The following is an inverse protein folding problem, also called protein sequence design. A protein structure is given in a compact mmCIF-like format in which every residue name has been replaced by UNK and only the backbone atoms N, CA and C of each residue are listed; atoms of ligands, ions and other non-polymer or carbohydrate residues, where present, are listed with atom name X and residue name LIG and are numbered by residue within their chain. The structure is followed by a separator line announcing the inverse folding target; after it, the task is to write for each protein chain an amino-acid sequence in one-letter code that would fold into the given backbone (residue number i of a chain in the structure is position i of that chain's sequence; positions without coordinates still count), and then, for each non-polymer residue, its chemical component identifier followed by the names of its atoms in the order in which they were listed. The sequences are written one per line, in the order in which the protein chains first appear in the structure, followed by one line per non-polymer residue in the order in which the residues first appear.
data_IF_265336504181
#
_entry.id   IF_265336504181
#
_cell.length_a   1.000
_cell.length_b   1.000
_cell.length_c   1.000
_cell.angle_alpha   90.00
_cell.angle_beta   90.00
_cell.angle_gamma   90.00
#
_symmetry.space_group_name_H-M   'P 1'
#
loop_
_entity.id
_entity.type
_entity.pdbx_description
1 polymer ?
#
# COMPACT_ATOMS: atom_id res chain seq x y z
N UNK A 1 -28.28 -4.86 -16.04
CA UNK A 1 -27.40 -4.14 -17.08
C UNK A 1 -26.70 -3.13 -17.20
N UNK A 2 -25.55 -3.15 -17.79
CA UNK A 2 -24.72 -3.88 -18.87
C UNK A 2 -23.26 -3.96 -18.49
N UNK A 3 -23.12 -5.58 -17.79
CA UNK A 3 -21.49 -5.52 -17.81
C UNK A 3 -20.90 -5.85 -19.08
N UNK A 4 -21.07 -5.23 -19.69
CA UNK A 4 -20.85 -5.69 -21.49
C UNK A 4 -19.13 -6.11 -21.50
N UNK A 5 -19.05 -7.12 -21.05
CA UNK A 5 -18.02 -7.93 -21.98
C UNK A 5 -16.31 -7.24 -22.28
N UNK A 6 -16.39 -6.03 -21.64
CA UNK A 6 -15.14 -5.07 -22.03
C UNK A 6 -13.89 -5.77 -20.60
N UNK A 7 -13.70 -7.36 -20.68
CA UNK A 7 -12.30 -7.36 -20.11
C UNK A 7 -11.63 -6.09 -19.95
N UNK A 8 -11.41 -5.93 -19.29
CA UNK A 8 -10.15 -4.65 -18.71
C UNK A 8 -9.25 -4.55 -19.62
N UNK A 9 -9.06 -4.42 -20.39
CA UNK A 9 -7.65 -4.26 -21.44
C UNK A 9 -6.32 -4.45 -20.78
N UNK A 10 -5.91 -5.29 -19.69
CA UNK A 10 -4.75 -5.04 -18.87
C UNK A 10 -4.12 -4.71 -18.11
N UNK A 11 -5.08 -3.50 -17.36
CA UNK A 11 -4.76 -2.27 -17.01
C UNK A 11 -4.00 -2.80 -15.01
N UNK A 12 -2.85 -3.63 -15.85
CA UNK A 12 -1.88 -3.88 -14.52
C UNK A 12 -0.70 -2.44 -14.34
N UNK A 13 -1.25 -2.06 -13.11
CA UNK A 13 -0.51 -1.36 -12.63
C UNK A 13 0.42 -2.01 -12.09
N UNK A 14 1.51 -1.89 -12.85
CA UNK A 14 3.09 -2.07 -12.12
C UNK A 14 3.39 -1.11 -11.18
N UNK A 15 4.25 -1.61 -10.37
CA UNK A 15 4.39 -0.90 -9.45
C UNK A 15 5.57 -1.04 -8.33
N UNK A 16 6.01 -0.56 -7.41
CA UNK A 16 6.41 -1.23 -5.94
C UNK A 16 5.92 -0.45 -4.97
N UNK A 17 5.74 -1.28 -3.62
CA UNK A 17 4.95 -1.02 -2.38
C UNK A 17 6.30 -0.78 -1.84
N UNK A 18 7.20 -0.14 -0.80
CA UNK A 18 8.30 0.15 0.20
C UNK A 18 7.21 0.08 1.74
N UNK A 19 8.11 -0.64 2.28
CA UNK A 19 7.65 -0.32 3.92
C UNK A 19 8.97 -0.48 4.72
N UNK A 20 8.79 -0.44 5.96
CA UNK A 20 9.63 -0.79 6.79
C UNK A 20 10.01 -2.22 6.66
N UNK A 21 11.52 -2.32 7.11
CA UNK A 21 12.28 -3.48 7.08
C UNK A 21 11.80 -4.68 7.81
N UNK A 22 11.58 -5.75 7.51
CA UNK A 22 10.69 -6.83 8.34
C UNK A 22 11.82 -6.87 9.69
N UNK A 23 11.55 -6.91 10.94
CA UNK A 23 12.02 -6.89 12.26
C UNK A 23 11.41 -8.60 12.90
N UNK A 24 11.80 -9.64 12.96
CA UNK A 24 10.65 -10.54 14.14
C UNK A 24 10.59 -10.38 15.28
N UNK A 25 11.47 -9.30 15.80
CA UNK A 25 11.07 -9.08 17.11
C UNK A 25 10.13 -7.88 17.08
N UNK A 26 9.80 -7.28 16.47
CA UNK A 26 8.17 -5.80 16.36
C UNK A 26 7.25 -6.89 15.36
N UNK A 27 7.31 -7.70 14.90
CA UNK A 27 6.26 -8.36 13.81
C UNK A 27 4.75 -8.73 14.83
N UNK A 28 5.12 -9.04 16.08
CA UNK A 28 4.20 -9.52 17.05
C UNK A 28 3.76 -7.98 17.92
N UNK A 29 4.14 -6.95 17.84
CA UNK A 29 3.65 -5.96 18.85
C UNK A 29 2.90 -4.72 17.75
N UNK A 30 2.13 -4.14 18.64
CA UNK A 30 1.44 -2.94 17.91
C UNK A 30 2.26 -1.74 17.74
N UNK A 31 2.16 -1.24 16.75
CA UNK A 31 2.94 0.19 16.21
C UNK A 31 3.29 0.60 15.06
N UNK A 32 4.12 1.92 14.86
CA UNK A 32 4.72 2.43 13.06
C UNK A 32 5.76 1.85 13.06
N UNK A 33 6.33 0.79 13.89
CA UNK A 33 8.01 0.59 14.04
C UNK A 33 8.31 -0.67 13.04
N UNK A 34 7.06 -1.46 12.88
CA UNK A 34 7.05 -3.10 12.26
C UNK A 34 6.85 -2.62 10.85
N UNK A 35 7.22 -3.68 10.29
CA UNK A 35 6.76 -3.97 8.79
C UNK A 35 4.96 -5.06 9.09
N UNK A 36 4.38 -4.49 7.89
CA UNK A 36 2.93 -5.46 7.35
C UNK A 36 2.96 -6.87 7.66
N UNK A 37 1.94 -7.21 8.84
CA UNK A 37 1.95 -8.90 8.85
C UNK A 37 1.64 -9.64 7.17
N UNK A 38 2.46 -10.85 7.04
CA UNK A 38 1.73 -11.30 5.65
C UNK A 38 0.33 -11.78 6.07
N UNK A 39 -0.28 -12.10 5.01
CA UNK A 39 -1.67 -11.78 5.09
C UNK A 39 -2.39 -11.01 3.09
N UNK A 40 -3.70 -11.48 3.31
CA UNK A 40 -4.53 -11.17 2.08
C UNK A 40 -5.69 -9.63 3.01
N UNK A 41 -5.39 -8.58 2.35
CA UNK A 41 -6.08 -7.70 3.27
C UNK A 41 -6.90 -6.38 2.54
N UNK A 42 -8.05 -6.35 2.81
CA UNK A 42 -8.76 -5.63 1.76
C UNK A 42 -8.54 -4.19 2.04
N UNK A 43 -8.70 -3.50 0.62
CA UNK A 43 -8.36 -1.77 0.67
C UNK A 43 -9.55 -0.94 0.91
N UNK A 44 -9.93 -0.24 1.90
CA UNK A 44 -10.77 0.26 2.01
C UNK A 44 -10.88 2.35 2.13
N UNK A 45 -11.85 2.57 1.79
CA UNK A 45 -11.99 4.66 1.13
C UNK A 45 -11.38 4.46 3.04
N UNK A 46 -10.87 5.56 3.04
CA UNK A 46 -11.07 6.71 4.23
C UNK A 46 -12.36 6.64 4.92
N UNK A 47 -12.06 6.56 6.74
CA UNK A 47 -13.33 6.98 7.09
C UNK A 47 -13.28 8.55 8.09
N UNK A 48 -14.08 8.95 8.46
CA UNK A 48 -13.92 10.14 9.03
C UNK A 48 -12.60 10.26 9.87
N UNK A 49 -11.91 11.35 9.90
CA UNK A 49 -10.82 12.04 11.44
C UNK A 49 -9.67 10.45 10.58
N UNK A 50 -9.28 10.00 9.29
CA UNK A 50 -8.29 10.05 8.49
C UNK A 50 -7.13 10.81 7.49
N UNK A 51 -6.19 10.66 7.70
CA UNK A 51 -5.30 11.84 6.63
C UNK A 51 -5.81 11.46 5.01
N UNK A 52 -5.43 10.07 5.25
CA UNK A 52 -4.75 9.23 3.99
C UNK A 52 -6.10 9.14 3.35
N UNK A 53 -5.99 8.57 1.91
CA UNK A 53 -7.47 8.58 0.99
C UNK A 53 -8.35 7.06 0.84
N UNK A 54 -6.68 5.50 1.22
CA UNK A 54 -7.04 4.80 1.31
C UNK A 54 -6.26 3.82 2.36
N UNK A 55 -6.83 2.97 2.90
CA UNK A 55 -6.30 2.22 4.11
C UNK A 55 -6.44 0.75 3.93
N UNK A 56 -5.52 -0.30 4.69
CA UNK A 56 -5.76 -1.20 4.74
C UNK A 56 -6.56 -1.98 5.82
N UNK A 57 -7.48 -2.74 5.71
CA UNK A 57 -8.25 -2.99 6.81
C UNK A 57 -8.12 -4.74 7.49
N UNK A 58 -8.06 -4.55 8.37
CA UNK A 58 -8.21 -6.19 9.23
C UNK A 58 -6.70 -6.73 9.62
N UNK A 59 -5.29 -5.67 9.18
CA UNK A 59 -4.28 -5.53 9.81
C UNK A 59 -4.15 -6.23 11.14
N UNK A 60 -3.52 -7.13 11.88
CA UNK A 60 -3.52 -7.80 13.13
C UNK A 60 -2.73 -6.59 13.65
N UNK A 61 -3.58 -6.16 14.66
CA UNK A 61 -2.41 -5.09 15.58
C UNK A 61 -1.99 -3.61 15.34
N UNK A 62 -2.71 -3.68 14.43
CA UNK A 62 -2.42 -2.25 13.26
C UNK A 62 -3.61 -1.89 13.07
N UNK A 63 -3.92 -0.45 13.40
CA UNK A 63 -5.44 0.22 13.04
C UNK A 63 -4.74 1.69 12.11
N UNK A 64 -5.03 1.27 10.65
CA UNK A 64 -5.09 2.71 9.82
C UNK A 64 -3.90 2.54 9.26
N UNK A 65 -3.17 1.42 8.53
CA UNK A 65 -1.94 0.98 7.86
C UNK A 65 -2.49 2.02 6.46
N UNK A 66 -1.83 3.06 5.90
CA UNK A 66 -2.65 3.44 5.13
C UNK A 66 -1.93 3.37 3.82
N UNK A 67 -2.27 3.63 2.88
CA UNK A 67 -1.71 3.80 1.15
C UNK A 67 -1.27 4.97 0.97
N UNK A 68 -0.16 5.56 0.94
CA UNK A 68 0.27 7.04 0.31
C UNK A 68 1.69 7.03 -0.54
N UNK A 69 1.95 8.44 -0.57
CA UNK A 69 3.19 8.89 -1.12
C UNK A 69 4.21 9.05 -0.08
N UNK A 70 5.56 8.72 -0.51
CA UNK A 70 6.89 8.71 0.13
C UNK A 70 7.87 8.23 -0.39
N UNK A 71 9.10 8.70 -0.08
CA UNK A 71 10.24 8.27 -0.81
C UNK A 71 11.14 7.17 0.20
N UNK A 72 11.22 6.94 1.28
CA UNK A 72 12.05 6.32 2.27
C UNK A 72 11.58 5.58 3.29
N UNK A 73 12.38 4.35 3.83
CA UNK A 73 11.50 3.81 4.38
C UNK A 73 11.25 4.50 5.89
N UNK A 74 11.61 5.22 6.40
CA UNK A 74 11.27 6.37 7.52
C UNK A 74 9.66 7.15 6.98
N UNK A 75 9.86 7.55 6.05
CA UNK A 75 8.19 8.30 5.38
C UNK A 75 7.29 7.33 5.43
N UNK A 76 7.40 5.87 5.43
CA UNK A 76 6.68 4.88 5.71
C UNK A 76 5.28 5.08 6.83
N UNK A 77 6.33 5.25 7.76
CA UNK A 77 5.74 5.56 9.20
C UNK A 77 4.70 4.12 9.93
N UNK A 78 4.87 2.55 9.41
CA UNK A 78 4.39 1.65 9.24
C UNK A 78 2.99 1.52 8.06
N UNK A 79 2.94 2.44 7.48
CA UNK A 79 2.04 2.20 5.98
C UNK A 79 3.10 1.92 4.29
N UNK A 80 2.17 1.21 3.66
CA UNK A 80 2.43 1.39 2.35
C UNK A 80 2.91 2.83 1.66
N UNK A 81 4.16 2.63 1.48
CA UNK A 81 4.38 3.73 0.09
C UNK A 81 4.15 3.38 -1.33
N UNK A 82 4.18 3.65 -1.87
CA UNK A 82 3.63 3.57 -3.46
C UNK A 82 5.16 3.95 -3.99
N UNK A 83 5.29 3.40 -5.16
CA UNK A 83 6.69 3.67 -6.11
C UNK A 83 6.26 2.84 -7.68
N UNK A 84 7.10 4.01 -8.69
CA UNK A 84 6.86 3.53 -10.07
C UNK A 84 8.81 2.45 -10.58
N UNK A 85 9.38 3.06 -9.19
CA UNK A 85 10.75 2.30 -9.42
C UNK A 85 11.16 2.19 -7.84
N UNK A 86 12.11 1.15 -7.90
CA UNK A 86 13.07 0.62 -6.53
C UNK A 86 13.98 1.26 -6.88
N UNK A 87 15.38 1.66 -6.58
CA UNK A 87 16.41 2.43 -6.49
C UNK A 87 16.76 2.21 -5.02
N UNK A 88 18.13 1.30 -5.08
CA UNK A 88 19.54 1.11 -4.17
C UNK A 88 19.75 2.54 -3.74
N UNK A 89 19.86 3.31 -2.63
CA UNK A 89 20.85 4.19 -1.86
C UNK A 89 21.86 4.20 -1.26
N UNK A 90 22.31 2.62 -0.27
CA UNK A 90 22.84 2.73 0.38
C UNK A 90 23.60 1.14 0.30
N UNK A 91 24.13 0.86 0.94
CA UNK A 91 24.70 -0.57 1.08
C UNK A 91 23.54 -1.72 1.34
N UNK A 92 22.37 -1.37 1.88
CA UNK A 92 21.14 -1.97 2.46
C UNK A 92 19.90 -0.89 2.30
N UNK A 93 20.05 -0.05 1.61
CA UNK A 93 19.00 1.07 1.70
C UNK A 93 17.95 1.32 0.19
N UNK A 94 17.11 0.94 0.66
CA UNK A 94 16.47 1.46 -1.18
C UNK A 94 15.73 2.96 -0.76
N UNK A 95 15.03 3.47 -2.15
CA UNK A 95 14.05 4.37 -2.35
C UNK A 95 12.67 3.96 -3.19
N UNK A 96 11.27 4.27 -3.28
CA UNK A 96 10.68 4.69 -4.04
C UNK A 96 10.96 5.84 -5.02
N UNK A 97 10.59 5.79 -6.01
CA UNK A 97 10.54 6.82 -7.09
C UNK A 97 9.12 7.86 -7.88
N UNK A 98 8.86 8.38 -7.74
CA UNK A 98 7.50 9.33 -8.23
C UNK A 98 6.03 8.53 -7.62
N UNK A 99 6.43 8.44 -6.70
CA UNK A 99 5.41 7.29 -5.68
C UNK A 99 3.87 8.53 -5.77
N UNK A 100 4.05 10.02 -6.14
CA UNK A 100 2.65 11.23 -6.17
C UNK A 100 2.13 10.03 -7.16
N UNK A 101 2.95 10.82 -8.63
CA UNK A 101 2.22 10.35 -9.43
C UNK A 101 1.39 8.68 -9.40
N UNK A 102 2.39 7.37 -8.80
CA UNK A 102 1.90 6.05 -8.52
C UNK A 102 0.55 5.96 -8.19
N UNK A 103 0.51 6.36 -6.55
CA UNK A 103 -0.43 7.13 -5.72
C UNK A 103 -1.83 7.42 -6.52
N UNK A 104 -1.58 8.47 -7.40
CA UNK A 104 -2.67 8.97 -8.53
C UNK A 104 -3.25 7.88 -9.23
N UNK A 105 -2.31 6.90 -9.95
CA UNK A 105 -2.72 5.64 -11.05
C UNK A 105 -3.62 4.66 -10.21
N UNK A 106 -2.94 4.09 -8.75
CA UNK A 106 -3.38 3.39 -8.30
C UNK A 106 -4.89 4.16 -7.16
N UNK A 107 -5.36 5.50 -7.40
CA UNK A 107 -6.58 6.11 -6.60
C UNK A 107 -7.29 6.31 -7.69
N UNK A 108 -7.12 6.09 -9.31
CA UNK A 108 -8.07 6.04 -9.70
C UNK A 108 -8.54 4.63 -10.16
N UNK A 109 -7.55 3.80 -9.99
CA UNK A 109 -7.98 2.08 -10.01
C UNK A 109 -9.04 2.11 -8.68
N UNK A 110 -8.63 2.74 -7.38
CA UNK A 110 -9.59 2.18 -6.40
C UNK A 110 -10.24 2.64 -6.47
N UNK A 111 -11.24 3.59 -6.79
CA UNK A 111 -12.24 4.66 -7.09
C UNK A 111 -13.29 3.98 -8.19
N UNK A 112 -12.54 3.58 -9.21
CA UNK A 112 -13.12 2.53 -9.95
C UNK A 112 -13.66 0.84 -9.31
N UNK A 113 -13.13 0.17 -8.95
CA UNK A 113 -13.16 -0.87 -7.99
C UNK A 113 -13.50 -1.13 -6.80
N UNK A 114 -12.74 -0.05 -5.95
CA UNK A 114 -12.89 0.47 -4.09
C UNK A 114 -14.45 0.21 -3.31
N UNK A 115 -14.60 0.20 -2.39
CA UNK A 115 -15.23 -0.44 -1.33
C UNK A 115 -15.17 -1.89 -1.13
N UNK A 116 -14.59 -2.49 -0.93
CA UNK A 116 -14.23 -4.12 -0.77
C UNK A 116 -13.78 -5.18 -1.69
N UNK A 117 -13.74 -4.36 -2.91
CA UNK A 117 -13.93 -5.60 -4.04
C UNK A 117 -11.90 -5.60 -4.82
N UNK A 118 -11.26 -4.92 -3.96
CA UNK A 118 -9.36 -4.97 -3.76
C UNK A 118 -9.11 -5.26 -2.65
N UNK A 119 -8.26 -6.53 -2.99
CA UNK A 119 -7.31 -7.04 -1.78
C UNK A 119 -6.15 -7.12 -2.15
N UNK A 120 -5.48 -6.81 -1.45
CA UNK A 120 -3.44 -6.72 -1.44
C UNK A 120 -2.88 -8.20 -0.47
N UNK A 121 -2.04 -9.08 -1.66
CA UNK A 121 -1.53 -9.53 -0.80
C UNK A 121 -0.06 -9.35 -0.50
N UNK A 122 0.11 -9.71 0.32
CA UNK A 122 1.44 -9.34 1.16
C UNK A 122 2.19 -10.08 1.36
N UNK A 123 3.20 -10.10 1.11
CA UNK A 123 4.30 -11.42 0.88
C UNK A 123 5.59 -10.71 0.64
N UNK A 124 6.53 -11.53 1.67
CA UNK A 124 7.49 -10.81 2.26
C UNK A 124 8.89 -11.58 1.93
#
# INVERSE_FOLDING_TARGET
MLNNGQKLNNSVVKGYFMERPYDAKLAEKSGSERAIQLGVYNIIPKTPGKRYQWYLEGVPGCDGIAIHSGNYAEDSLGCLLTGTSLVKIGDSDYMVQNSKNKLAALFELFKMYGAGNISINIIQ
#
